data_IF_934172744617
#
_entry.id   IF_934172744617
#
_cell.length_a   1.000
_cell.length_b   1.000
_cell.length_c   1.000
_cell.angle_alpha   90.00
_cell.angle_beta   90.00
_cell.angle_gamma   90.00
#
_symmetry.space_group_name_H-M   'P 1'
#
loop_
_entity.id
_entity.type
_entity.pdbx_description
1 polymer ?
#
# COMPACT_ATOMS: atom_id res chain seq x y z
N UNK A 1 -22.31 -7.93 23.16
CA UNK A 1 -21.76 -7.45 21.78
C UNK A 1 -19.89 -8.16 22.41
N UNK A 2 -19.89 -9.13 22.13
CA UNK A 2 -18.83 -9.82 22.70
C UNK A 2 -17.35 -8.53 22.35
N UNK A 3 -16.74 -9.24 23.28
CA UNK A 3 -15.43 -8.09 23.50
C UNK A 3 -14.30 -8.30 22.16
N UNK A 4 -14.42 -9.75 21.79
CA UNK A 4 -13.56 -10.35 20.75
C UNK A 4 -13.93 -9.61 19.54
N UNK A 5 -15.57 -9.43 18.94
CA UNK A 5 -16.10 -8.64 17.73
C UNK A 5 -15.20 -7.56 17.37
N UNK A 6 -15.73 -6.61 18.76
CA UNK A 6 -15.43 -5.42 18.77
C UNK A 6 -13.52 -5.20 18.39
N UNK A 7 -12.92 -6.13 19.32
CA UNK A 7 -11.21 -6.21 18.83
C UNK A 7 -10.59 -6.67 17.76
N UNK A 8 -11.47 -7.19 17.11
CA UNK A 8 -11.41 -7.47 15.89
C UNK A 8 -11.87 -6.78 14.80
N UNK A 9 -12.92 -5.52 15.19
CA UNK A 9 -12.91 -4.62 14.30
C UNK A 9 -11.68 -3.55 14.47
N UNK A 10 -11.18 -3.50 15.44
CA UNK A 10 -10.08 -2.48 15.71
C UNK A 10 -8.65 -3.03 15.17
N UNK A 11 -8.71 -4.25 14.77
CA UNK A 11 -7.41 -5.01 14.32
C UNK A 11 -7.65 -4.97 12.98
N UNK A 12 -8.89 -5.34 12.13
CA UNK A 12 -9.22 -5.06 10.92
C UNK A 12 -9.10 -3.37 10.62
N UNK A 13 -10.52 -2.49 11.61
CA UNK A 13 -9.72 -1.20 11.05
C UNK A 13 -8.19 -0.76 10.53
N UNK A 14 -7.29 -1.58 11.12
CA UNK A 14 -5.43 -0.93 11.54
C UNK A 14 -5.33 -1.63 10.53
N UNK A 15 -5.47 -3.18 9.97
CA UNK A 15 -4.87 -4.04 8.55
C UNK A 15 -5.72 -3.27 7.82
N UNK A 16 -6.59 -2.55 7.64
CA UNK A 16 -7.46 -2.44 6.57
C UNK A 16 -6.94 -0.61 6.17
N UNK A 17 -6.73 -0.05 6.84
CA UNK A 17 -5.93 1.45 6.86
C UNK A 17 -4.39 1.52 5.86
N UNK A 18 -3.76 -0.15 6.54
CA UNK A 18 -2.52 -0.44 5.91
C UNK A 18 -2.57 -0.95 4.32
N UNK A 19 -3.48 -1.42 3.81
CA UNK A 19 -4.63 -2.07 2.64
C UNK A 19 -4.61 -0.88 2.14
N UNK A 20 -5.41 0.05 2.35
CA UNK A 20 -6.08 1.00 1.94
C UNK A 20 -4.81 1.86 1.41
N UNK A 21 -3.77 2.22 2.45
CA UNK A 21 -2.10 3.25 1.79
C UNK A 21 -1.64 2.52 0.43
N UNK A 22 -1.41 1.00 0.13
CA UNK A 22 -0.89 0.43 -0.55
C UNK A 22 -1.93 0.33 -1.96
N UNK A 23 -3.18 0.08 -1.64
CA UNK A 23 -4.27 -0.21 -2.52
C UNK A 23 -4.52 1.17 -3.05
N UNK A 24 -4.42 2.33 -2.52
CA UNK A 24 -4.05 3.72 -3.63
C UNK A 24 -2.46 3.82 -4.16
N UNK A 25 -1.50 3.21 -3.67
CA UNK A 25 -0.38 3.44 -4.80
C UNK A 25 -1.02 2.10 -6.34
N UNK A 26 -1.47 1.40 -5.58
CA UNK A 26 -2.04 1.11 -7.01
C UNK A 26 -2.77 1.54 -8.23
N UNK A 27 -3.85 2.15 -7.48
CA UNK A 27 -4.87 2.60 -7.94
C UNK A 27 -4.55 3.93 -8.99
N UNK A 28 -3.52 4.56 -8.07
CA UNK A 28 -2.98 5.97 -8.91
C UNK A 28 -2.67 5.18 -10.01
N UNK A 29 -1.24 4.02 -9.77
CA UNK A 29 -0.74 4.20 -11.23
C UNK A 29 -1.33 3.34 -12.20
N UNK A 30 -2.19 2.47 -12.43
CA UNK A 30 -3.63 2.22 -12.95
C UNK A 30 -4.34 3.00 -13.38
N UNK A 31 -4.60 4.09 -12.48
CA UNK A 31 -5.60 4.87 -13.01
C UNK A 31 -4.60 5.48 -14.49
N UNK A 32 -3.88 6.11 -14.44
CA UNK A 32 -2.66 6.63 -15.32
C UNK A 32 -2.50 5.75 -16.18
N UNK A 33 -1.99 4.46 -16.02
CA UNK A 33 -1.59 3.46 -17.24
C UNK A 33 -2.55 2.36 -17.81
N UNK A 34 -3.00 2.15 -16.80
CA UNK A 34 -4.48 1.19 -16.93
C UNK A 34 -3.60 -0.31 -17.33
N UNK A 35 -2.83 -0.63 -16.70
CA UNK A 35 -1.94 -1.38 -16.36
C UNK A 35 -1.46 -1.71 -14.81
N UNK A 36 -1.58 -2.93 -14.65
CA UNK A 36 -1.41 -3.50 -13.29
C UNK A 36 0.07 -3.15 -12.70
N UNK A 37 0.59 -2.72 -11.58
CA UNK A 37 2.16 -3.03 -11.41
C UNK A 37 2.29 -3.64 -10.07
N UNK A 38 2.48 -5.11 -10.51
CA UNK A 38 2.78 -5.92 -9.30
C UNK A 38 4.16 -5.92 -8.96
N UNK A 39 4.99 -5.43 -9.35
CA UNK A 39 6.24 -4.92 -8.50
C UNK A 39 6.13 -3.70 -7.25
N UNK A 40 5.29 -3.27 -7.12
CA UNK A 40 4.30 -2.35 -6.13
C UNK A 40 4.30 -3.02 -4.76
N UNK A 41 4.05 -4.50 -4.65
CA UNK A 41 3.98 -4.98 -3.68
C UNK A 41 5.88 -5.12 -2.93
N UNK A 42 6.43 -5.61 -4.20
CA UNK A 42 7.61 -5.40 -3.70
C UNK A 42 8.61 -4.04 -3.42
N UNK A 43 8.02 -3.08 -3.83
CA UNK A 43 8.58 -1.67 -2.91
C UNK A 43 7.59 -1.68 -1.55
N UNK A 44 6.69 -2.17 -1.44
CA UNK A 44 6.38 -2.19 0.07
C UNK A 44 7.11 -3.12 0.97
N UNK A 45 7.82 -4.53 0.45
CA UNK A 45 8.43 -5.45 1.23
C UNK A 45 9.78 -4.56 1.26
N UNK A 46 10.11 -3.91 0.17
CA UNK A 46 11.31 -2.66 0.36
C UNK A 46 11.60 -2.27 1.32
N UNK A 47 10.39 -1.37 1.46
CA UNK A 47 10.25 -0.25 2.78
C UNK A 47 10.45 -1.16 3.72
N UNK A 48 10.11 -1.94 4.46
CA UNK A 48 10.11 -3.02 5.42
C UNK A 48 11.57 -3.27 6.04
N UNK A 49 12.16 -3.66 5.01
CA UNK A 49 13.71 -3.81 5.01
C UNK A 49 14.04 -2.30 4.99
N UNK A 50 13.94 -1.35 4.60
CA UNK A 50 15.04 -0.11 4.89
C UNK A 50 14.56 0.66 6.15
N UNK A 51 13.18 0.38 6.64
CA UNK A 51 12.85 0.74 7.80
C UNK A 51 13.20 0.06 8.69
N UNK A 52 13.86 -0.96 8.79
CA UNK A 52 14.28 -1.98 9.82
C UNK A 52 16.09 -1.11 10.04
N UNK A 53 17.07 -1.45 8.68
CA UNK A 53 17.96 -0.74 8.32
C UNK A 53 17.74 0.94 8.94
N UNK A 54 17.21 2.05 8.88
CA UNK A 54 16.94 2.93 9.38
C UNK A 54 16.76 3.08 10.83
N UNK A 55 16.27 2.32 11.40
CA UNK A 55 16.31 1.71 12.85
C UNK A 55 17.46 1.74 13.71
N UNK A 56 17.91 0.32 13.07
CA UNK A 56 19.46 -0.21 13.08
C UNK A 56 20.23 1.12 13.37
N UNK A 57 20.13 1.71 12.47
CA UNK A 57 21.59 3.11 12.25
C UNK A 57 20.86 3.98 12.67
N UNK A 58 19.88 4.73 13.57
CA UNK A 58 19.91 5.72 14.05
C UNK A 58 19.87 5.15 15.49
N UNK A 59 19.87 3.75 15.97
CA UNK A 59 19.67 3.54 17.35
C UNK A 59 21.66 3.08 17.59
N UNK A 60 22.06 3.12 16.09
CA UNK A 60 23.54 2.91 16.52
C UNK A 60 24.25 4.53 16.95
N UNK A 61 23.76 5.37 16.19
CA UNK A 61 24.08 6.67 16.75
C UNK A 61 23.39 6.90 17.76
N UNK A 62 23.01 6.73 18.73
CA UNK A 62 22.70 6.88 20.29
C UNK A 62 21.02 7.68 20.17
N UNK A 63 20.49 7.73 19.09
CA UNK A 63 18.94 8.34 18.78
C UNK A 63 18.33 7.44 19.49
N UNK A 64 17.53 7.49 20.83
CA UNK A 64 16.68 7.29 21.81
C UNK A 64 15.01 7.57 21.81
N UNK A 65 15.42 9.01 21.48
CA UNK A 65 13.53 9.63 21.06
C UNK A 65 12.87 9.32 20.06
N UNK A 66 11.82 8.54 20.77
CA UNK A 66 10.81 7.75 19.72
C UNK A 66 10.41 8.95 18.74
N UNK A 67 10.10 10.28 18.74
CA UNK A 67 9.84 10.88 17.67
C UNK A 67 10.95 10.99 16.70
N UNK A 68 11.93 11.43 16.93
CA UNK A 68 13.25 11.78 16.29
C UNK A 68 13.39 10.46 15.57
N UNK A 69 13.29 9.10 16.24
CA UNK A 69 13.77 7.91 15.70
C UNK A 69 12.20 7.50 14.58
N UNK A 70 11.51 7.75 14.97
CA UNK A 70 10.05 7.84 13.76
C UNK A 70 10.13 8.69 12.59
N UNK A 71 10.28 9.84 13.00
CA UNK A 71 10.56 11.32 12.10
C UNK A 71 11.33 10.49 10.84
N UNK A 72 12.70 9.98 11.44
CA UNK A 72 14.02 9.75 10.91
C UNK A 72 13.93 8.64 10.00
N UNK A 73 13.43 8.04 10.62
CA UNK A 73 12.80 6.30 10.26
C UNK A 73 11.71 6.54 8.70
N UNK A 74 10.91 7.53 8.84
CA UNK A 74 9.53 7.59 7.87
C UNK A 74 10.16 8.39 6.83
N UNK A 75 11.35 9.66 7.18
CA UNK A 75 11.80 10.06 6.25
C UNK A 75 12.48 9.46 5.13
N UNK A 76 13.66 8.87 6.02
CA UNK A 76 14.34 8.12 5.12
C UNK A 76 13.71 6.98 3.83
N UNK A 77 13.11 5.96 4.73
CA UNK A 77 12.17 4.97 4.11
C UNK A 77 11.43 5.89 2.52
N UNK A 78 10.40 6.87 3.09
CA UNK A 78 9.74 7.82 2.03
C UNK A 78 10.90 7.74 1.24
N UNK A 79 12.22 8.60 1.15
CA UNK A 79 13.09 9.35 0.16
C UNK A 79 13.63 7.69 -0.60
N UNK A 80 13.88 7.00 0.05
CA UNK A 80 14.43 6.07 -0.53
C UNK A 80 13.74 4.99 -1.58
N UNK A 81 12.53 4.61 -0.69
CA UNK A 81 11.56 4.60 -1.29
C UNK A 81 11.02 4.97 -3.09
N UNK A 82 11.14 5.98 -2.70
CA UNK A 82 10.28 6.74 -3.33
C UNK A 82 11.40 7.19 -4.89
N UNK A 83 12.78 6.81 -4.80
CA UNK A 83 13.94 6.59 -5.81
C UNK A 83 13.64 5.37 -6.06
N UNK A 84 13.52 4.35 -5.73
CA UNK A 84 13.08 2.60 -5.52
C UNK A 84 11.81 2.81 -7.02
N UNK A 85 10.80 3.40 -6.92
CA UNK A 85 9.32 3.68 -7.59
C UNK A 85 9.42 4.29 -8.60
N UNK A 86 10.64 5.71 -8.63
CA UNK A 86 10.86 6.14 -10.06
C UNK A 86 12.24 5.44 -11.10
N UNK A 87 12.92 4.50 -10.40
CA UNK A 87 14.20 4.06 -10.67
C UNK A 87 13.12 2.71 -12.16
N UNK A 88 12.10 1.81 -10.99
CA UNK A 88 11.33 0.72 -11.42
C UNK A 88 10.36 1.45 -12.63
N UNK A 89 9.78 2.92 -12.64
CA UNK A 89 9.40 3.62 -13.65
C UNK A 89 10.18 3.81 -14.82
N UNK A 90 11.50 4.43 -14.35
CA UNK A 90 12.37 4.76 -15.50
C UNK A 90 13.02 3.42 -16.54
N UNK A 91 13.16 2.36 -15.61
CA UNK A 91 14.10 1.34 -15.95
C UNK A 91 13.00 0.25 -16.77
N UNK A 92 11.60 -0.25 -16.14
CA UNK A 92 11.19 -0.98 -16.32
C UNK A 92 9.75 -0.77 -17.62
N UNK A 93 9.53 0.32 -17.13
CA UNK A 93 7.98 0.58 -17.58
C UNK A 93 7.90 1.87 -19.09
N UNK A 94 9.26 3.24 -18.64
CA UNK A 94 8.96 3.85 -19.48
C UNK A 94 9.96 3.51 -20.82
N UNK A 95 10.32 2.54 -20.81
CA UNK A 95 10.77 1.89 -22.44
C UNK A 95 10.02 1.11 -23.04
N UNK A 96 9.30 0.42 -22.40
CA UNK A 96 7.61 -0.26 -22.67
C UNK A 96 6.68 0.03 -23.36
N UNK A 97 6.25 1.50 -22.93
CA UNK A 97 5.22 2.19 -23.21
C UNK A 97 4.29 2.65 -24.32
N UNK A 98 5.13 2.50 -25.45
CA UNK A 98 4.75 2.45 -26.99
C UNK A 98 4.62 0.86 -27.41
N UNK A 99 5.16 -0.01 -26.24
CA UNK A 99 4.66 -1.44 -27.04
C UNK A 99 3.47 -1.92 -26.72
N UNK A 100 2.92 -3.32 -26.75
CA UNK A 100 1.95 -4.27 -26.67
C UNK A 100 1.58 -3.97 -25.17
N UNK A 101 0.11 -3.97 -24.64
CA UNK A 101 -0.66 -3.76 -23.64
C UNK A 101 -0.07 -5.20 -22.03
N UNK A 102 0.96 -6.15 -22.88
CA UNK A 102 1.58 -7.10 -22.18
C UNK A 102 2.67 -7.10 -21.75
N UNK A 103 3.81 -5.87 -22.64
CA UNK A 103 5.26 -6.18 -22.67
C UNK A 103 5.15 -5.56 -20.71
N UNK A 104 4.41 -4.58 -20.62
CA UNK A 104 4.89 -3.75 -19.40
C UNK A 104 4.74 -4.57 -18.14
N UNK A 105 2.93 -5.14 -18.37
CA UNK A 105 2.66 -6.52 -17.30
C UNK A 105 4.19 -7.68 -16.98
N UNK A 106 4.33 -8.01 -18.53
CA UNK A 106 5.45 -8.96 -17.60
C UNK A 106 7.02 -8.25 -17.29
N UNK A 107 7.11 -7.31 -17.70
CA UNK A 107 8.27 -6.54 -17.30
C UNK A 107 8.07 -6.56 -15.34
N UNK A 108 6.75 -5.82 -15.33
CA UNK A 108 6.24 -5.66 -13.40
C UNK A 108 6.46 -6.73 -13.07
N UNK A 109 6.03 -8.46 -13.64
CA UNK A 109 6.29 -9.51 -12.86
C UNK A 109 8.04 -9.51 -12.72
N UNK A 110 8.82 -9.16 -14.26
CA UNK A 110 10.43 -9.90 -13.98
C UNK A 110 10.87 -8.32 -12.75
N UNK A 111 10.37 -7.32 -12.98
CA UNK A 111 10.75 -6.60 -11.86
C UNK A 111 10.53 -7.40 -10.29
N UNK A 112 9.02 -7.71 -10.55
CA UNK A 112 8.83 -8.19 -9.19
C UNK A 112 9.85 -9.21 -8.15
N UNK A 113 10.22 -9.96 -9.27
CA UNK A 113 10.79 -11.57 -9.01
C UNK A 113 12.34 -10.56 -8.71
N UNK A 114 12.88 -9.71 -9.55
CA UNK A 114 14.50 -8.96 -9.54
C UNK A 114 14.34 -8.38 -7.53
N UNK A 115 13.30 -8.24 -7.64
CA UNK A 115 13.25 -7.22 -6.08
C UNK A 115 13.10 -8.34 -4.53
N UNK A 116 12.76 -8.88 -4.65
CA UNK A 116 12.22 -10.75 -4.04
C UNK A 116 13.45 -11.18 -4.20
N UNK A 117 13.99 -11.37 -5.35
CA UNK A 117 15.43 -12.62 -4.97
C UNK A 117 16.59 -11.44 -4.57
N UNK A 118 16.35 -10.14 -5.15
CA UNK A 118 17.38 -9.47 -4.91
C UNK A 118 17.07 -9.37 -3.01
N UNK A 119 16.52 -8.88 -2.43
CA UNK A 119 16.01 -8.82 -1.27
C UNK A 119 16.32 -10.05 0.06
N UNK A 120 16.14 -11.58 -0.89
CA UNK A 120 16.93 -12.40 -0.29
C UNK A 120 18.02 -12.87 -0.26
N UNK A 121 18.62 -12.47 -1.21
CA UNK A 121 20.38 -12.98 -1.23
C UNK A 121 20.65 -12.02 -0.01
N UNK A 122 20.53 -10.23 -0.15
CA UNK A 122 21.40 -9.45 0.14
C UNK A 122 20.50 -9.54 1.74
N UNK A 123 19.59 -9.91 1.82
CA UNK A 123 19.21 -9.28 3.18
C UNK A 123 18.87 -11.14 3.91
N UNK A 124 19.09 -12.01 3.03
CA UNK A 124 18.34 -13.33 3.58
C UNK A 124 17.32 -14.04 3.41
N UNK A 125 17.07 -15.31 3.20
CA UNK A 125 15.69 -15.81 2.95
C UNK A 125 15.06 -16.10 4.64
N UNK A 126 15.89 -15.87 6.19
CA UNK A 126 15.20 -15.87 7.04
C UNK A 126 14.23 -14.54 7.37
N UNK A 127 12.63 -14.84 8.18
CA UNK A 127 12.28 -14.08 8.42
C UNK A 127 12.97 -12.80 9.70
N UNK A 128 13.20 -11.38 9.35
CA UNK A 128 13.84 -10.31 10.01
C UNK A 128 12.68 -10.14 10.73
N UNK A 129 13.00 -9.40 11.55
CA UNK A 129 11.89 -8.86 12.61
C UNK A 129 12.60 -7.09 13.35
N UNK A 130 12.29 -6.14 13.84
CA UNK A 130 12.36 -5.17 14.56
C UNK A 130 11.85 -5.28 16.04
N UNK A 131 12.86 -4.31 17.00
CA UNK A 131 11.55 -4.10 18.11
C UNK A 131 11.15 -3.80 18.39
N UNK A 132 10.00 -3.71 19.27
CA UNK A 132 8.94 -3.09 19.71
C UNK A 132 9.48 -1.82 20.45
N UNK A 133 8.92 -0.34 19.33
CA UNK A 133 9.49 0.70 19.62
C UNK A 133 7.90 1.59 20.54
N UNK A 134 6.90 1.00 20.93
CA UNK A 134 6.00 1.44 21.16
C UNK A 134 5.72 0.45 22.31
N UNK A 135 5.79 1.04 23.77
CA UNK A 135 4.86 0.01 24.48
C UNK A 135 4.10 0.83 24.94
N UNK A 136 2.61 -0.29 25.50
CA UNK A 136 1.75 -0.11 26.53
C UNK A 136 1.00 0.02 25.36
N UNK A 137 -0.41 -0.37 26.49
CA UNK A 137 -2.18 -0.03 25.28
C UNK A 137 -3.22 0.28 26.45
N UNK A 138 -4.22 0.67 26.22
CA UNK A 138 -5.25 1.42 26.58
C UNK A 138 -6.34 0.28 26.45
N UNK A 139 -7.17 0.35 27.69
CA UNK A 139 -7.64 -1.16 27.72
C UNK A 139 -8.98 -0.77 27.97
N UNK A 140 -9.94 -0.88 27.32
CA UNK A 140 -11.11 -0.49 27.74
C UNK A 140 -12.06 -1.77 28.03
N UNK A 141 -12.81 -1.79 28.61
CA UNK A 141 -13.54 -2.93 29.16
C UNK A 141 -15.14 -2.68 28.33
N UNK A 142 -15.43 -3.71 27.86
CA UNK A 142 -16.78 -3.91 27.06
C UNK A 142 -17.67 -5.31 27.83
N UNK A 143 -18.37 -4.86 28.28
CA UNK A 143 -18.75 -5.79 29.05
C UNK A 143 -18.14 -7.03 29.58
N UNK A 144 -18.16 -8.49 29.03
CA UNK A 144 -17.32 -9.81 29.89
C UNK A 144 -15.81 -9.51 28.86
N UNK A 145 -15.40 -8.74 28.08
CA UNK A 145 -14.16 -8.44 27.50
C UNK A 145 -13.69 -7.50 27.49
N UNK A 146 -12.22 -7.20 27.14
CA UNK A 146 -11.40 -5.86 27.06
C UNK A 146 -11.03 -5.75 25.27
N UNK A 147 -11.32 -4.98 25.08
CA UNK A 147 -11.00 -3.74 23.70
C UNK A 147 -9.69 -3.69 24.29
N UNK A 148 -8.35 -3.72 23.35
CA UNK A 148 -6.80 -3.23 23.91
C UNK A 148 -6.55 -2.59 22.33
N UNK A 149 -6.31 -1.36 22.77
CA UNK A 149 -5.74 -0.44 21.58
C UNK A 149 -4.06 -0.33 21.72
N UNK A 150 -3.59 -0.90 21.08
CA UNK A 150 -2.02 -0.34 21.65
C UNK A 150 -1.88 1.03 20.76
N UNK A 151 -0.61 1.70 21.99
CA UNK A 151 -0.14 2.85 21.49
C UNK A 151 0.45 2.70 19.56
N UNK A 152 0.88 1.30 19.43
CA UNK A 152 1.58 1.74 17.52
C UNK A 152 0.10 1.18 16.67
N UNK A 153 -1.02 0.92 17.49
CA UNK A 153 -2.13 1.07 16.35
C UNK A 153 -2.78 2.02 16.25
N UNK A 154 -3.07 3.08 17.34
CA UNK A 154 -3.18 4.34 17.39
C UNK A 154 -2.40 5.21 16.15
N UNK A 155 -0.83 4.88 16.47
CA UNK A 155 -0.22 5.49 15.88
C UNK A 155 -0.21 5.12 14.13
N UNK A 156 -0.46 3.91 13.84
CA UNK A 156 -0.62 3.45 12.82
C UNK A 156 -2.17 3.98 11.97
N UNK A 157 -3.65 4.38 12.94
CA UNK A 157 -4.41 4.54 12.00
C UNK A 157 -3.68 6.05 12.30
N UNK A 158 -3.51 7.04 12.90
CA UNK A 158 -3.56 8.16 12.39
C UNK A 158 -2.40 8.58 11.56
N UNK A 159 -1.34 7.99 11.26
CA UNK A 159 -0.48 7.82 9.95
C UNK A 159 -1.10 7.66 8.67
N UNK A 160 -1.88 6.52 8.86
CA UNK A 160 -2.58 5.96 7.43
C UNK A 160 -3.77 7.04 7.18
N UNK A 161 -4.72 7.49 7.91
CA UNK A 161 -5.52 8.42 7.79
C UNK A 161 -4.91 10.05 7.38
N UNK A 162 -3.82 10.30 7.75
CA UNK A 162 -3.14 11.72 7.47
C UNK A 162 -2.43 11.26 6.06
N UNK A 163 -1.75 10.37 5.59
CA UNK A 163 -1.59 10.00 4.58
C UNK A 163 -2.60 9.65 3.38
N UNK A 164 -3.49 9.09 3.58
CA UNK A 164 -4.20 9.13 3.10
C UNK A 164 -5.48 10.43 2.43
N UNK A 165 -5.25 11.44 3.55
CA UNK A 165 -6.14 12.34 3.77
C UNK A 165 -4.83 13.72 2.61
N UNK A 166 -3.65 13.57 3.09
CA UNK A 166 -2.93 14.68 2.46
C UNK A 166 -2.79 13.83 0.70
N UNK A 167 -2.64 12.68 0.57
CA UNK A 167 -3.08 12.94 -0.95
C UNK A 167 -4.44 12.75 -1.80
N UNK A 168 -5.35 12.95 -0.92
CA UNK A 168 -6.41 13.13 -1.35
C UNK A 168 -6.64 14.74 -1.62
N UNK A 169 -6.08 15.32 -0.67
CA UNK A 169 -6.33 17.05 -0.87
C UNK A 169 -4.89 17.00 -2.36
N UNK A 170 -3.68 16.92 -2.36
CA UNK A 170 -2.88 16.60 -3.16
C UNK A 170 -3.50 16.61 -4.83
N UNK A 171 -4.27 15.50 -4.67
CA UNK A 171 -4.76 15.02 -6.34
C UNK A 171 -6.45 15.86 -5.98
N UNK A 172 -6.93 16.18 -5.43
CA UNK A 172 -8.00 16.56 -5.35
C UNK A 172 -8.01 18.43 -6.18
N UNK A 173 -6.88 19.37 -4.90
CA UNK A 173 -7.26 20.49 -5.22
C UNK A 173 -5.70 21.30 -5.25
N UNK A 174 -4.69 20.64 -5.96
CA UNK A 174 -3.70 20.83 -6.40
C UNK A 174 -3.30 20.83 -7.86
N UNK A 175 -2.06 21.58 -8.46
CA UNK A 175 -1.72 21.41 -9.74
C UNK A 175 -1.17 19.96 -10.47
N UNK A 176 -0.66 19.61 -9.36
CA UNK A 176 -0.32 17.98 -9.39
C UNK A 176 -1.61 17.26 -10.05
N UNK A 177 -2.81 17.54 -9.20
CA UNK A 177 -3.75 16.26 -9.53
C UNK A 177 -4.74 16.84 -10.78
N UNK A 178 -4.75 18.17 -10.79
CA UNK A 178 -5.35 18.27 -12.12
C UNK A 178 -4.38 17.58 -13.20
N UNK A 179 -3.18 17.79 -13.65
CA UNK A 179 -2.26 17.21 -14.49
C UNK A 179 -2.24 15.74 -14.61
N UNK A 180 -2.41 14.83 -13.35
CA UNK A 180 -2.70 13.49 -13.62
C UNK A 180 -4.23 13.34 -13.62
N UNK A 181 -5.48 13.71 -13.01
CA UNK A 181 -7.15 13.81 -14.26
C UNK A 181 -6.65 14.08 -15.48
N UNK A 182 -6.31 15.06 -16.40
CA UNK A 182 -5.99 15.03 -17.53
C UNK A 182 -5.49 14.25 -18.52
N UNK A 183 -4.20 13.77 -17.81
CA UNK A 183 -3.45 12.26 -18.27
C UNK A 183 -4.41 10.96 -18.39
N UNK A 184 -5.22 10.91 -17.17
CA UNK A 184 -5.85 10.22 -17.18
C UNK A 184 -6.73 9.69 -18.25
N UNK A 185 -7.08 11.33 -18.62
CA UNK A 185 -8.62 11.22 -19.15
C UNK A 185 -7.77 10.89 -21.36
N UNK A 186 -6.90 11.62 -21.16
CA UNK A 186 -6.37 11.34 -22.74
C UNK A 186 -4.78 11.97 -22.55
N UNK A 187 -3.85 10.91 -22.60
CA UNK A 187 -2.90 11.33 -22.79
C UNK A 187 -2.05 12.29 -23.82
N UNK A 188 -2.20 11.50 -24.87
CA UNK A 188 -2.32 12.49 -26.27
C UNK A 188 -2.76 13.78 -26.38
N UNK A 189 -3.78 14.20 -25.71
CA UNK A 189 -4.18 15.39 -25.83
C UNK A 189 -3.17 16.07 -24.68
N UNK A 190 -3.49 15.85 -23.95
CA UNK A 190 -2.67 16.60 -22.55
C UNK A 190 -1.03 16.75 -22.84
N UNK A 191 -0.26 16.13 -23.66
CA UNK A 191 0.51 16.03 -24.07
C UNK A 191 0.84 17.22 -24.99
N UNK A 192 -0.18 17.71 -25.91
CA UNK A 192 -0.37 18.36 -27.15
C UNK A 192 -0.91 20.13 -26.27
N UNK A 193 -1.56 19.74 -25.50
CA UNK A 193 -1.92 20.68 -24.01
C UNK A 193 -0.27 21.22 -23.57
N UNK A 194 0.53 20.87 -23.84
CA UNK A 194 1.84 21.15 -23.20
C UNK A 194 2.16 20.16 -21.36
N UNK A 195 0.95 19.35 -21.43
CA UNK A 195 1.58 18.63 -20.14
C UNK A 195 2.61 17.89 -20.56
N UNK A 196 3.61 17.81 -20.01
CA UNK A 196 4.43 16.52 -19.67
C UNK A 196 4.14 15.61 -18.84
N UNK A 197 3.45 14.73 -20.18
CA UNK A 197 2.88 13.10 -19.67
C UNK A 197 3.92 12.06 -18.82
N UNK A 198 5.11 12.46 -19.46
CA UNK A 198 6.44 11.61 -19.00
C UNK A 198 6.42 11.67 -17.50
N UNK A 199 6.74 13.65 -17.45
CA UNK A 199 6.91 13.88 -15.71
C UNK A 199 5.83 13.46 -14.62
N UNK A 200 4.78 13.55 -15.28
CA UNK A 200 3.07 13.15 -14.42
C UNK A 200 3.07 11.23 -14.09
N UNK A 201 3.70 10.48 -15.12
CA UNK A 201 3.52 9.35 -14.55
C UNK A 201 5.02 9.29 -13.76
N UNK A 202 6.20 9.83 -13.97
CA UNK A 202 7.07 9.30 -13.00
C UNK A 202 6.53 9.88 -12.04
N UNK A 203 5.92 10.85 -11.69
CA UNK A 203 5.77 11.21 -10.00
C UNK A 203 4.42 10.37 -9.42
N UNK A 204 3.44 9.69 -10.62
CA UNK A 204 2.32 8.93 -9.92
C UNK A 204 3.29 7.52 -9.68
N UNK A 205 4.50 7.26 -9.98
CA UNK A 205 5.03 5.71 -9.69
C UNK A 205 6.10 6.42 -8.42
N UNK A 206 6.57 7.52 -7.90
CA UNK A 206 6.90 8.21 -6.93
C UNK A 206 6.23 8.06 -5.40
N UNK A 207 4.97 8.67 -5.77
CA UNK A 207 3.74 8.66 -4.71
C UNK A 207 3.25 7.62 -4.41
N UNK A 208 2.97 6.67 -5.50
CA UNK A 208 2.60 5.40 -5.25
C UNK A 208 3.87 4.52 -4.24
N UNK A 209 5.02 4.44 -4.53
CA UNK A 209 5.90 4.20 -3.91
C UNK A 209 5.91 4.47 -2.63
N UNK A 210 5.76 6.49 -2.05
CA UNK A 210 5.72 7.18 -0.92
C UNK A 210 4.64 6.11 -0.13
N UNK A 211 3.37 6.08 -0.81
CA UNK A 211 2.37 5.74 0.23
C UNK A 211 2.90 3.88 0.09
N UNK A 212 3.60 3.43 -0.19
CA UNK A 212 3.65 1.67 -0.05
C UNK A 212 4.85 2.17 1.31
N UNK A 213 5.65 3.25 1.03
CA UNK A 213 6.64 3.62 2.03
C UNK A 213 6.05 3.24 3.56
N UNK A 214 5.23 4.02 3.62
CA UNK A 214 4.50 4.27 4.64
C UNK A 214 3.91 3.34 5.21
N UNK A 215 2.65 2.29 4.42
CA UNK A 215 2.18 1.06 4.55
C UNK A 215 3.43 0.29 5.31
N UNK A 216 4.26 -0.06 4.53
CA UNK A 216 5.53 -1.23 5.02
C UNK A 216 6.35 -0.22 6.70
N UNK A 217 6.53 0.96 6.80
CA UNK A 217 6.51 1.29 8.04
C UNK A 217 6.28 1.07 8.99
N UNK A 218 4.51 1.06 9.20
CA UNK A 218 3.20 1.26 9.76
C UNK A 218 3.31 -0.09 10.08
N UNK A 219 3.37 -1.49 9.10
CA UNK A 219 3.07 -3.02 9.52
C UNK A 219 4.33 -3.53 9.98
N UNK A 220 5.38 -3.54 9.41
CA UNK A 220 7.03 -3.57 10.39
C UNK A 220 6.49 -3.39 11.71
N UNK A 221 6.24 -2.43 11.94
CA UNK A 221 6.04 -1.69 13.64
C UNK A 221 5.13 -2.72 14.38
N UNK A 222 4.00 -2.66 13.46
CA UNK A 222 2.75 -3.63 14.37
C UNK A 222 2.93 -4.87 14.18
N UNK A 223 4.02 -5.73 13.44
CA UNK A 223 3.85 -7.20 13.24
C UNK A 223 5.27 -7.82 14.04
N UNK A 224 6.08 -6.41 13.54
CA UNK A 224 7.62 -6.95 14.26
C UNK A 224 8.39 -7.72 13.76
N UNK A 225 7.72 -8.37 12.59
CA UNK A 225 8.50 -9.22 11.76
C UNK A 225 8.19 -9.08 10.27
N UNK A 226 9.07 -9.30 9.78
CA UNK A 226 8.72 -9.29 7.81
C UNK A 226 9.84 -10.58 7.05
N UNK A 227 9.45 -10.94 5.89
CA UNK A 227 9.95 -11.51 5.43
C UNK A 227 10.36 -11.21 3.96
N UNK A 228 10.99 -11.53 2.77
CA UNK A 228 11.17 -11.40 1.83
C UNK A 228 10.36 -12.03 0.18
N UNK A 229 9.34 -12.45 1.35
CA UNK A 229 7.82 -12.71 0.24
C UNK A 229 6.74 -12.18 0.65
N UNK A 230 6.52 -11.04 1.57
CA UNK A 230 5.70 -10.49 2.55
C UNK A 230 4.95 -9.48 1.55
N UNK A 231 6.12 -9.01 0.35
CA UNK A 231 5.87 -8.16 -0.59
C UNK A 231 4.80 -9.07 -1.96
N UNK A 232 4.23 -10.06 -1.97
CA UNK A 232 3.61 -10.61 -2.84
C UNK A 232 2.54 -10.95 -2.50
N UNK A 233 2.11 -11.55 -1.03
CA UNK A 233 0.69 -11.65 -0.48
C UNK A 233 0.37 -10.25 -0.20
N UNK A 234 1.00 -9.45 0.54
CA UNK A 234 0.48 -8.50 0.71
C UNK A 234 0.08 -7.35 -0.62
N UNK A 235 0.56 -7.49 -2.04
CA UNK A 235 0.81 -7.10 -2.81
C UNK A 235 -1.00 -7.26 -3.50
N UNK A 236 -0.61 -9.19 -3.79
CA UNK A 236 -2.41 -9.41 -4.36
C UNK A 236 -3.54 -8.76 -3.01
N UNK A 237 -3.24 -8.65 -2.15
CA UNK A 237 -4.07 -8.51 -0.88
C UNK A 237 -4.44 -6.72 -1.43
N UNK A 238 -3.85 -6.19 -1.22
CA UNK A 238 -3.90 -4.66 -1.52
C UNK A 238 -4.46 -3.86 -2.72
N UNK A 239 -4.02 -5.26 -3.80
CA UNK A 239 -4.94 -5.14 -5.03
C UNK A 239 -6.17 -5.54 -5.13
N UNK A 240 -6.55 -6.43 -4.39
CA UNK A 240 -7.59 -7.27 -3.89
C UNK A 240 -9.25 -5.90 -3.19
N UNK A 241 -7.88 -4.86 -2.27
CA UNK A 241 -9.03 -3.72 -1.68
C UNK A 241 -8.75 -3.06 -3.06
N UNK A 242 -7.87 -2.66 -4.02
CA UNK A 242 -8.30 -1.84 -4.84
C UNK A 242 -9.45 -2.32 -6.02
N UNK A 243 -9.89 -3.56 -6.18
CA UNK A 243 -10.81 -3.66 -7.20
C UNK A 243 -11.92 -3.67 -6.21
N UNK A 244 -11.92 -4.33 -4.85
CA UNK A 244 -12.86 -3.91 -4.15
C UNK A 244 -13.55 -2.61 -3.93
N UNK A 245 -12.39 -1.81 -4.10
CA UNK A 245 -12.71 -0.23 -3.76
C UNK A 245 -13.47 0.37 -5.25
N UNK A 246 -12.65 -0.51 -6.33
CA UNK A 246 -13.34 0.30 -7.86
C UNK A 246 -11.51 0.46 -8.19
N UNK A 247 -10.99 -0.30 -9.07
CA UNK A 247 -9.46 0.68 -9.37
C UNK A 247 -9.48 1.64 -10.39
N UNK A 248 -8.89 2.54 -9.82
CA UNK A 248 -8.83 3.89 -10.76
C UNK A 248 -9.96 5.06 -9.77
N UNK A 249 -10.22 4.34 -9.06
CA UNK A 249 -11.24 5.64 -7.82
C UNK A 249 -9.90 6.03 -6.47
N UNK A 250 -9.30 6.75 -6.10
CA UNK A 250 -8.66 7.07 -4.87
C UNK A 250 -9.52 6.54 -3.75
N UNK A 251 -10.84 7.40 -3.47
CA UNK A 251 -11.45 6.95 -2.33
C UNK A 251 -12.38 5.76 -2.59
N UNK A 252 -12.21 4.65 -3.87
CA UNK A 252 -12.83 3.49 -3.63
C UNK A 252 -11.80 2.96 -3.40
N UNK A 253 -10.27 3.01 -3.27
CA UNK A 253 -9.40 2.24 -2.71
C UNK A 253 -9.00 2.23 -1.17
N UNK A 254 -9.56 3.31 -0.91
CA UNK A 254 -9.43 3.45 0.65
C UNK A 254 -10.72 2.35 1.53
N UNK A 255 -12.05 2.89 0.86
CA UNK A 255 -12.56 2.10 1.55
C UNK A 255 -12.76 0.90 1.22
N UNK A 256 -12.19 0.06 0.11
CA UNK A 256 -11.78 -1.16 -0.50
C UNK A 256 -10.86 -2.09 0.68
N UNK A 257 -9.64 -0.74 1.22
CA UNK A 257 -8.96 -1.54 2.35
C UNK A 257 -9.23 -1.63 3.38
N UNK A 258 -10.11 -1.16 3.86
CA UNK A 258 -10.95 -0.48 5.21
C UNK A 258 -11.77 -2.04 5.25
N UNK A 259 -12.52 -2.03 4.10
CA UNK A 259 -13.59 -3.23 4.43
C UNK A 259 -12.91 -4.81 3.69
N UNK A 260 -11.69 -5.01 3.32
CA UNK A 260 -10.91 -5.90 3.31
C UNK A 260 -10.23 -6.13 4.43
N UNK A 261 -9.52 -5.13 5.13
CA UNK A 261 -8.85 -5.55 6.61
C UNK A 261 -10.26 -5.91 7.44
N UNK A 262 -11.26 -5.48 7.67
CA UNK A 262 -12.23 -5.57 8.56
C UNK A 262 -12.58 -7.04 8.31
N UNK A 263 -13.09 -7.65 7.13
CA UNK A 263 -13.43 -8.46 6.65
C UNK A 263 -12.65 -9.77 7.30
N UNK A 264 -11.05 -9.61 6.62
CA UNK A 264 -10.32 -10.53 6.96
C UNK A 264 -10.08 -10.93 8.52
N UNK A 265 -9.76 -9.43 9.18
CA UNK A 265 -9.92 -9.69 11.30
C UNK A 265 -10.97 -10.27 10.99
N UNK A 266 -11.94 -10.23 10.58
CA UNK A 266 -13.14 -10.51 11.30
C UNK A 266 -13.45 -12.20 11.15
N UNK A 267 -13.01 -12.75 9.92
CA UNK A 267 -13.00 -14.15 9.15
C UNK A 267 -11.90 -14.78 10.18
N UNK A 268 -10.65 -13.88 10.05
CA UNK A 268 -9.70 -15.20 10.94
C UNK A 268 -9.77 -14.76 12.73
N UNK A 269 -10.98 -14.05 12.88
CA UNK A 269 -11.14 -14.08 14.64
C UNK A 269 -11.85 -14.94 14.95
N UNK A 270 -12.83 -15.21 14.03
CA UNK A 270 -14.01 -16.09 14.34
C UNK A 270 -14.48 -16.91 13.74
N UNK A 271 -13.61 -17.60 12.54
CA UNK A 271 -13.68 -18.81 11.68
C UNK A 271 -12.27 -19.58 11.53
N UNK A 272 -10.93 -19.08 11.47
CA UNK A 272 -10.04 -19.62 11.27
C UNK A 272 -9.03 -18.72 10.43
N UNK A 273 -7.63 -18.59 11.59
CA UNK A 273 -6.54 -17.50 10.74
C UNK A 273 -6.24 -18.50 9.84
N UNK A 274 -6.02 -19.64 9.70
CA UNK A 274 -5.20 -20.39 8.67
C UNK A 274 -5.40 -20.30 7.07
N UNK A 275 -7.29 -19.65 6.89
CA UNK A 275 -8.04 -19.73 5.84
C UNK A 275 -7.85 -18.08 5.57
N UNK A 276 -7.12 -17.51 6.02
CA UNK A 276 -7.09 -15.93 5.92
C UNK A 276 -7.11 -15.35 4.58
N UNK A 277 -6.13 -16.02 4.28
CA UNK A 277 -5.52 -15.55 2.94
C UNK A 277 -6.38 -16.57 1.60
N UNK A 278 -7.03 -17.35 2.24
CA UNK A 278 -7.80 -18.09 1.09
C UNK A 278 -8.92 -16.97 0.98
N UNK A 279 -9.62 -16.94 2.03
CA UNK A 279 -10.55 -15.91 2.37
C UNK A 279 -10.36 -14.51 1.56
N UNK A 280 -9.96 -13.68 1.93
CA UNK A 280 -8.84 -12.57 1.05
C UNK A 280 -9.45 -12.66 -0.37
N UNK A 281 -8.42 -14.26 -1.05
CA UNK A 281 -8.55 -14.03 -2.63
C UNK A 281 -10.11 -14.27 -2.69
N UNK A 282 -10.79 -15.02 -2.23
CA UNK A 282 -12.17 -15.84 -2.90
C UNK A 282 -13.35 -14.26 -2.64
N UNK A 283 -12.46 -13.60 -1.76
CA UNK A 283 -13.66 -12.21 -2.10
C UNK A 283 -12.91 -11.21 -3.28
N UNK A 284 -11.55 -11.05 -3.37
CA UNK A 284 -11.11 -10.52 -4.99
C UNK A 284 -12.10 -11.50 -6.09
N UNK A 285 -12.39 -12.79 -6.04
CA UNK A 285 -13.08 -13.50 -7.23
C UNK A 285 -14.37 -13.55 -7.20
N UNK A 286 -15.18 -13.22 -5.89
CA UNK A 286 -16.58 -13.11 -5.95
C UNK A 286 -16.63 -11.69 -6.71
N UNK A 287 -15.94 -10.30 -5.90
CA UNK A 287 -16.07 -9.44 -6.34
C UNK A 287 -16.01 -9.14 -8.26
N UNK A 288 -14.86 -10.03 -9.14
CA UNK A 288 -14.82 -9.83 -10.17
C UNK A 288 -15.67 -10.36 -10.58
N UNK A 289 -16.48 -11.73 -10.51
CA UNK A 289 -17.62 -11.94 -11.06
C UNK A 289 -18.98 -11.27 -10.32
N UNK A 290 -19.20 -11.07 -9.48
CA UNK A 290 -20.32 -9.78 -9.64
C UNK A 290 -20.81 -8.25 -9.56
N UNK A 291 -19.19 -7.83 -9.17
CA UNK A 291 -19.03 -6.16 -9.70
C UNK A 291 -17.91 -6.07 -10.18
N UNK A 292 -17.68 -5.85 -11.40
CA UNK A 292 -16.52 -6.00 -11.47
C UNK A 292 -15.95 -4.42 -11.70
N UNK A 293 -16.93 -3.89 -11.56
CA UNK A 293 -16.51 -1.77 -11.34
C UNK A 293 -16.10 -1.98 -9.91
N UNK A 294 -16.04 -2.72 -9.27
CA UNK A 294 -16.27 -2.57 -7.46
C UNK A 294 -16.88 -1.37 -7.05
N UNK A 295 -16.91 -1.21 -5.49
CA UNK A 295 -17.62 -0.61 -5.12
C UNK A 295 -18.17 1.27 -5.03
N UNK A 296 -17.13 1.94 -5.54
CA UNK A 296 -16.78 2.85 -6.33
C UNK A 296 -16.39 3.05 -7.62
N UNK A 297 -15.93 2.28 -8.39
CA UNK A 297 -15.65 2.80 -10.07
C UNK A 297 -16.43 3.28 -10.52
N UNK A 298 -15.80 4.03 -11.81
CA UNK A 298 -16.85 4.60 -13.05
C UNK A 298 -16.83 3.28 -14.03
N UNK A 299 -18.05 3.16 -14.72
CA UNK A 299 -17.79 2.77 -15.68
C UNK A 299 -17.24 3.34 -16.84
N UNK A 300 -16.44 2.45 -17.70
CA UNK A 300 -15.51 3.06 -18.68
C UNK A 300 -16.25 3.66 -20.04
N UNK A 301 -16.49 4.75 -20.03
CA UNK A 301 -17.28 5.50 -20.58
C UNK A 301 -16.57 5.80 -22.21
N UNK A 302 -17.92 4.58 -22.90
CA UNK A 302 -16.94 4.20 -24.66
C UNK A 302 -16.54 5.78 -25.16
N UNK A 303 -15.53 6.05 -26.04
CA UNK A 303 -14.69 6.82 -26.48
C UNK A 303 -15.65 6.56 -27.76
N UNK A 304 -16.56 7.31 -28.04
CA UNK A 304 -17.04 7.51 -29.09
C UNK A 304 -16.67 8.68 -30.08
#
# INVERSE_FOLDING_TARGET
>A
MDGIFLQQLVNGLTLGSVYGLIAIGYTMVYGIIGMINFAHGEVYMISAYLAAISLALLAYFGVESFPLLMLGTLLFTIVVTGVYGFTIERIAYKPLRNSTRLAPLISAIGISLILQNYAQISQGARQQGVPTLLEGAMRVEVGSGFVQLTYTKIFILVAAFVGMGLLTYVIKYTKLGRMCRATQQDRKMASILGINTDRVISYVFVIGAVMAALAGVLITMNYGTFDFYAGFIIGIKAFTAAVLGGIGSLPGAMLGGIILGISESLFSGLINSDYKDVFSFSLLVMILIFRPQGLLGRPLVAKV
#
